data_IF_359488040538
#
_entry.id   IF_359488040538
#
_cell.length_a   1.000
_cell.length_b   1.000
_cell.length_c   1.000
_cell.angle_alpha   90.00
_cell.angle_beta   90.00
_cell.angle_gamma   90.00
#
_symmetry.space_group_name_H-M   'P 1'
#
loop_
_entity.id
_entity.type
_entity.pdbx_description
1 polymer ?
#
# COMPACT_ATOMS: atom_id res chain seq x y z
N UNK A 1 -30.46 8.55 16.54
CA UNK A 1 -28.92 7.92 15.53
C UNK A 1 -28.26 7.22 16.91
N UNK A 2 -28.19 5.71 16.52
CA UNK A 2 -27.15 5.45 18.09
C UNK A 2 -25.80 6.05 17.47
N UNK A 3 -25.20 5.99 18.57
CA UNK A 3 -23.36 6.10 18.36
C UNK A 3 -22.90 4.97 18.10
N UNK A 4 -22.32 4.43 16.95
CA UNK A 4 -21.93 3.36 16.72
C UNK A 4 -20.43 2.63 18.36
N UNK A 5 -20.24 1.64 18.17
CA UNK A 5 -18.94 1.27 18.56
C UNK A 5 -17.75 1.11 17.99
N UNK A 6 -16.36 1.42 17.98
CA UNK A 6 -15.39 0.92 17.42
C UNK A 6 -15.32 -0.54 16.14
N UNK A 7 -15.84 -1.31 16.92
CA UNK A 7 -16.41 -2.61 16.51
C UNK A 7 -17.04 -2.46 15.43
N UNK A 8 -18.29 -1.73 15.43
CA UNK A 8 -18.98 -1.97 14.63
C UNK A 8 -18.67 -1.02 13.11
N UNK A 9 -17.56 0.50 13.56
CA UNK A 9 -17.23 1.14 12.92
C UNK A 9 -16.35 0.61 11.92
N UNK A 10 -15.51 -0.33 12.50
CA UNK A 10 -13.94 -1.08 11.67
C UNK A 10 -14.83 -2.33 10.89
N UNK A 11 -16.22 -2.80 11.26
CA UNK A 11 -17.07 -3.82 10.56
C UNK A 11 -17.47 -3.40 9.38
N UNK A 12 -18.03 -2.09 9.26
CA UNK A 12 -18.38 -1.04 8.53
C UNK A 12 -17.22 -0.80 7.17
N UNK A 13 -16.03 -0.53 7.82
CA UNK A 13 -14.86 0.05 7.04
C UNK A 13 -14.63 -1.71 6.27
N UNK A 14 -14.58 -2.63 6.77
CA UNK A 14 -14.49 -4.06 5.90
C UNK A 14 -16.01 -4.18 5.15
N UNK A 15 -16.56 -3.94 5.35
CA UNK A 15 -18.29 -4.17 4.59
C UNK A 15 -17.77 -3.16 3.26
N UNK A 16 -17.32 -2.31 3.80
CA UNK A 16 -17.14 -0.93 2.10
C UNK A 16 -16.30 -1.50 1.25
N UNK A 17 -15.92 -2.65 1.21
CA UNK A 17 -14.86 -3.58 0.16
C UNK A 17 -15.67 -3.94 -0.94
N UNK A 18 -17.17 -4.40 -0.71
CA UNK A 18 -18.15 -5.17 -1.25
C UNK A 18 -19.01 -4.02 -2.10
N UNK A 19 -18.68 -2.06 -2.25
CA UNK A 19 -20.02 -1.14 -2.53
C UNK A 19 -18.69 -0.99 -3.52
N UNK A 20 -19.56 -0.41 -4.64
CA UNK A 20 -19.67 0.11 -5.49
C UNK A 20 -19.36 1.52 -5.90
N UNK A 21 -18.17 2.57 -5.64
CA UNK A 21 -18.05 3.97 -5.00
C UNK A 21 -16.72 4.62 -5.99
N UNK A 22 -16.66 5.75 -6.19
CA UNK A 22 -15.78 6.69 -6.65
C UNK A 22 -15.69 8.14 -5.88
N UNK A 23 -14.41 8.45 -5.94
CA UNK A 23 -14.55 9.69 -5.32
C UNK A 23 -12.81 10.12 -5.31
N UNK A 24 -12.10 11.56 -4.95
CA UNK A 24 -11.55 11.81 -5.19
C UNK A 24 -10.54 12.04 -3.78
N UNK A 25 -9.18 11.62 -3.46
CA UNK A 25 -8.29 11.64 -2.49
C UNK A 25 -7.57 12.31 -2.10
N UNK A 26 -7.03 13.59 -1.22
CA UNK A 26 -6.56 14.90 -1.09
C UNK A 26 -5.33 13.80 -0.19
N UNK A 27 -3.82 14.05 -0.38
CA UNK A 27 -3.03 13.83 0.74
C UNK A 27 -2.13 14.88 0.68
N UNK A 28 -2.18 15.48 2.02
CA UNK A 28 -1.06 16.58 2.74
C UNK A 28 -0.21 16.32 3.50
N UNK A 29 0.63 16.11 3.30
CA UNK A 29 2.06 15.64 4.16
C UNK A 29 3.22 17.25 4.17
N UNK A 30 3.13 17.17 5.98
CA UNK A 30 4.57 18.18 5.82
C UNK A 30 5.38 17.75 6.49
N UNK A 31 6.66 17.55 6.26
CA UNK A 31 7.86 16.95 6.79
C UNK A 31 8.67 18.12 7.13
N UNK A 32 9.13 18.09 8.41
CA UNK A 32 9.78 19.53 8.63
C UNK A 32 11.18 19.87 7.79
N UNK A 33 12.01 18.53 7.16
CA UNK A 33 13.16 18.68 6.47
C UNK A 33 13.24 18.03 5.10
N UNK A 34 11.93 17.40 4.56
CA UNK A 34 11.97 16.76 3.42
C UNK A 34 11.32 16.84 2.52
N UNK A 35 10.52 17.91 1.98
CA UNK A 35 9.52 18.73 1.28
C UNK A 35 8.07 18.62 1.63
N UNK A 36 7.25 19.55 1.29
CA UNK A 36 5.57 19.12 1.72
C UNK A 36 5.22 18.33 0.47
N UNK A 37 4.19 17.18 0.72
CA UNK A 37 3.43 16.32 -0.30
C UNK A 37 2.15 17.13 -0.36
N UNK A 38 1.82 17.53 -1.61
CA UNK A 38 0.23 17.24 -1.84
C UNK A 38 -0.25 16.71 -3.43
N UNK A 39 -1.01 15.48 -2.68
CA UNK A 39 -1.27 14.58 -3.70
C UNK A 39 -2.82 14.45 -4.02
N UNK A 40 -2.73 14.54 -5.28
CA UNK A 40 -4.51 14.13 -5.49
C UNK A 40 -4.94 12.67 -6.74
N UNK A 41 -5.47 11.90 -5.78
CA UNK A 41 -5.91 10.40 -6.49
C UNK A 41 -7.32 10.90 -6.71
N UNK A 42 -8.07 10.50 -7.78
CA UNK A 42 -9.57 9.89 -7.94
C UNK A 42 -9.15 8.28 -8.77
N UNK A 43 -10.47 7.87 -7.45
CA UNK A 43 -10.63 6.72 -7.85
C UNK A 43 -12.06 5.91 -7.66
N UNK A 44 -11.61 5.01 -8.39
CA UNK A 44 -13.34 3.97 -8.32
C UNK A 44 -13.18 2.84 -8.43
N UNK A 45 -13.82 1.73 -7.10
CA UNK A 45 -14.29 0.86 -6.78
C UNK A 45 -15.14 0.28 -6.80
N UNK A 46 -15.00 -0.96 -7.32
CA UNK A 46 -16.54 -1.69 -8.52
C UNK A 46 -16.83 -2.82 -7.52
N UNK A 47 -16.27 -2.98 -5.72
CA UNK A 47 -16.00 -3.95 -5.16
C UNK A 47 -15.41 -5.38 -5.83
N UNK A 48 -15.42 -6.36 -4.96
CA UNK A 48 -14.74 -7.55 -5.73
C UNK A 48 -13.15 -7.74 -6.27
N UNK A 49 -12.31 -6.21 -5.66
CA UNK A 49 -11.41 -6.33 -6.00
C UNK A 49 -11.10 -5.40 -7.46
N UNK A 50 -11.97 -5.16 -7.70
CA UNK A 50 -12.54 -3.73 -9.23
C UNK A 50 -11.94 -2.56 -8.70
N UNK A 51 -10.80 -2.13 -9.50
CA UNK A 51 -10.02 -1.03 -9.11
C UNK A 51 -9.60 -0.04 -10.41
N UNK A 52 -9.42 1.36 -10.00
CA UNK A 52 -9.05 2.11 -10.87
C UNK A 52 -8.21 3.14 -9.87
N UNK A 53 -7.40 4.06 -10.53
CA UNK A 53 -6.67 5.23 -9.51
C UNK A 53 -5.71 5.34 -10.76
N UNK A 54 -6.20 7.09 -10.86
CA UNK A 54 -6.02 7.97 -11.83
C UNK A 54 -5.41 9.03 -10.89
N UNK A 55 -4.27 10.07 -10.77
CA UNK A 55 -3.52 11.29 -11.15
C UNK A 55 -3.57 12.09 -11.86
N UNK A 56 -3.98 13.10 -11.90
CA UNK A 56 -3.85 14.52 -12.99
C UNK A 56 -4.67 13.63 -14.63
N UNK A 57 -5.79 12.80 -14.43
CA UNK A 57 -5.93 12.43 -15.49
C UNK A 57 -5.64 11.21 -16.31
N UNK A 58 -3.68 10.91 -15.71
CA UNK A 58 -3.46 9.60 -15.82
C UNK A 58 -3.56 8.43 -14.70
N UNK A 59 -3.66 7.51 -15.44
CA UNK A 59 -4.35 6.37 -15.42
C UNK A 59 -2.80 5.42 -14.54
N UNK A 60 -3.19 5.45 -13.41
CA UNK A 60 -1.93 5.02 -12.19
C UNK A 60 -2.29 3.15 -12.16
N UNK A 61 -2.76 2.97 -12.05
CA UNK A 61 -3.72 1.45 -11.47
C UNK A 61 -4.56 0.98 -12.16
N UNK A 62 -5.30 -0.08 -12.75
CA UNK A 62 -6.57 -0.85 -12.87
C UNK A 62 -6.38 -1.84 -12.39
N UNK A 63 -7.29 -2.53 -11.34
CA UNK A 63 -7.14 -4.10 -11.48
C UNK A 63 -9.38 -4.74 -12.12
N UNK A 64 -9.11 -5.52 -12.89
CA UNK A 64 -10.11 -5.90 -13.57
C UNK A 64 -10.66 -7.04 -12.43
N UNK A 65 -10.25 -7.50 -11.06
CA UNK A 65 -10.81 -8.50 -10.30
C UNK A 65 -10.58 -10.49 -10.74
N UNK A 66 -9.95 -10.46 -12.29
CA UNK A 66 -9.34 -11.62 -11.59
C UNK A 66 -7.93 -12.00 -11.55
N UNK A 67 -7.31 -11.51 -10.79
CA UNK A 67 -5.87 -10.96 -9.88
C UNK A 67 -5.07 -10.72 -10.83
N UNK A 68 -5.02 -10.01 -11.86
CA UNK A 68 -4.23 -9.44 -12.90
C UNK A 68 -4.85 -7.97 -12.27
N UNK A 69 -3.27 -7.38 -12.87
CA UNK A 69 -3.46 -5.05 -12.62
C UNK A 69 -2.47 -5.11 -13.04
N UNK A 70 -2.88 -3.69 -14.05
CA UNK A 70 -1.57 -3.09 -15.00
C UNK A 70 -1.53 -1.78 -13.66
N UNK A 71 -0.32 -1.04 -13.73
CA UNK A 71 0.14 -0.26 -13.10
C UNK A 71 1.25 0.62 -13.83
N UNK A 72 0.87 1.74 -13.93
CA UNK A 72 2.05 2.75 -14.62
C UNK A 72 3.07 2.94 -14.32
N UNK A 73 4.42 2.79 -14.66
CA UNK A 73 6.11 2.50 -14.51
C UNK A 73 6.53 2.61 -15.33
N UNK A 74 7.66 4.37 -15.20
CA UNK A 74 8.47 4.68 -16.35
C UNK A 74 7.67 5.07 -17.72
N UNK A 75 6.73 5.82 -17.38
CA UNK A 75 5.73 5.91 -18.73
C UNK A 75 4.75 5.44 -19.43
N UNK A 76 4.82 4.26 -18.71
CA UNK A 76 3.95 3.19 -19.44
C UNK A 76 3.53 2.02 -18.56
N UNK A 77 1.91 1.69 -19.13
CA UNK A 77 1.46 0.59 -18.35
C UNK A 77 1.98 -0.65 -18.22
N UNK A 78 2.19 -1.51 -17.51
CA UNK A 78 2.76 -2.89 -17.34
C UNK A 78 2.10 -3.66 -16.49
N UNK A 79 1.89 -4.97 -16.88
CA UNK A 79 1.06 -6.16 -16.14
C UNK A 79 2.27 -7.02 -14.74
N UNK A 80 1.45 -6.51 -13.39
CA UNK A 80 1.66 -7.28 -12.34
C UNK A 80 1.05 -7.85 -11.95
N UNK A 81 1.61 -8.97 -11.53
CA UNK A 81 0.61 -10.20 -10.36
C UNK A 81 0.04 -9.87 -9.30
N UNK A 82 0.90 -9.08 -8.23
CA UNK A 82 0.61 -8.42 -6.90
C UNK A 82 0.40 -7.21 -6.50
N UNK A 83 -0.69 -6.71 -5.89
CA UNK A 83 -1.42 -5.58 -5.24
C UNK A 83 -0.01 -4.84 -4.21
N UNK A 84 0.88 -5.90 -3.48
CA UNK A 84 1.92 -4.77 -2.75
C UNK A 84 2.71 -4.45 -3.26
N UNK A 85 3.12 -4.86 -4.44
CA UNK A 85 4.15 -3.85 -5.31
C UNK A 85 3.50 -2.68 -6.04
N UNK A 86 2.23 -2.37 -5.88
CA UNK A 86 1.89 -1.02 -6.57
C UNK A 86 1.67 0.36 -5.19
N UNK A 87 1.47 -0.44 -3.71
CA UNK A 87 2.04 0.75 -2.79
C UNK A 87 3.11 1.24 -2.53
N UNK A 88 4.50 0.38 -2.70
CA UNK A 88 5.62 1.14 -2.91
C UNK A 88 6.39 1.70 -4.10
N UNK A 89 5.32 1.86 -5.07
CA UNK A 89 5.43 2.87 -6.38
C UNK A 89 4.93 3.89 -6.84
N UNK A 90 3.45 3.95 -5.78
CA UNK A 90 2.59 5.59 -5.72
C UNK A 90 3.91 6.37 -5.28
N UNK A 91 4.61 6.63 -4.87
CA UNK A 91 5.47 7.33 -4.42
C UNK A 91 4.97 7.53 -2.88
N UNK A 92 3.83 7.25 -2.62
CA UNK A 92 2.67 8.09 -1.27
C UNK A 92 2.68 6.72 -0.33
N UNK A 93 3.31 7.33 0.38
CA UNK A 93 2.48 6.50 2.03
C UNK A 93 1.23 6.16 2.20
N UNK A 94 0.68 6.98 1.77
CA UNK A 94 -1.13 6.53 1.37
C UNK A 94 -1.75 7.13 0.23
N UNK A 95 -2.56 5.98 -0.12
CA UNK A 95 -3.46 5.78 -1.48
C UNK A 95 -4.67 5.33 -0.89
N UNK A 96 -5.38 5.55 -2.28
CA UNK A 96 -6.98 4.66 -2.17
C UNK A 96 -7.22 3.37 -1.85
N UNK A 97 -6.40 2.38 -1.49
CA UNK A 97 -6.08 1.24 -0.63
C UNK A 97 -6.31 1.11 0.69
N UNK A 98 -5.88 2.37 1.16
CA UNK A 98 -5.52 2.23 2.53
C UNK A 98 -7.44 2.58 3.32
N UNK A 99 -8.12 3.17 2.10
CA UNK A 99 -10.00 3.14 2.44
C UNK A 99 -10.45 2.90 2.95
N UNK A 100 -10.21 1.52 2.87
CA UNK A 100 -11.61 0.11 2.77
C UNK A 100 -10.59 -0.96 2.89
N UNK A 101 -11.29 -2.11 3.20
CA UNK A 101 -11.08 -3.04 3.39
C UNK A 101 -9.56 -3.51 4.03
N UNK A 102 -9.25 -4.99 4.02
CA UNK A 102 -8.24 -5.53 4.54
C UNK A 102 -7.21 -5.16 4.54
N UNK A 103 -6.86 -4.01 3.75
CA UNK A 103 -5.28 -3.46 3.36
C UNK A 103 -5.97 -2.35 3.66
N UNK A 104 -7.01 -1.70 4.24
CA UNK A 104 -7.26 -0.55 5.01
C UNK A 104 -6.20 -0.34 6.12
N UNK A 105 -6.09 0.78 6.51
CA UNK A 105 -5.17 1.60 7.50
C UNK A 105 -5.76 1.20 8.41
N UNK A 106 -6.91 0.91 8.97
CA UNK A 106 -7.40 -0.28 9.95
C UNK A 106 -6.32 -1.20 10.61
N UNK A 107 -6.33 -2.31 9.58
CA UNK A 107 -5.07 -3.26 10.24
C UNK A 107 -4.11 -2.96 10.74
N UNK A 108 -3.31 -1.70 10.29
CA UNK A 108 -2.26 -1.18 11.16
C UNK A 108 -2.16 -0.29 12.02
N UNK A 109 -3.43 0.35 12.28
CA UNK A 109 -3.86 1.11 13.40
C UNK A 109 -3.85 0.41 14.86
N UNK A 110 -4.79 -0.89 14.51
CA UNK A 110 -5.88 -1.19 15.33
C UNK A 110 -4.71 -2.19 16.14
N UNK A 111 -3.17 -2.56 15.34
CA UNK A 111 -2.57 -3.45 16.43
C UNK A 111 -1.26 -2.10 17.04
N UNK A 112 -1.39 -1.02 16.88
CA UNK A 112 -1.02 -0.01 17.56
C UNK A 112 -1.31 1.09 18.34
N UNK A 113 -2.55 1.22 18.24
CA UNK A 113 -3.31 2.57 18.67
C UNK A 113 -4.77 2.17 19.31
N UNK A 114 -5.29 2.53 20.25
CA UNK A 114 -6.03 2.64 20.64
C UNK A 114 -7.46 3.44 20.71
N UNK A 115 -8.61 3.20 21.03
CA UNK A 115 -9.42 4.41 21.05
C UNK A 115 -9.24 5.47 22.17
N UNK A 116 -9.21 6.44 22.37
CA UNK A 116 -8.98 7.47 23.00
C UNK A 116 -9.95 7.98 23.74
N UNK A 117 -10.94 8.22 23.53
CA UNK A 117 -12.28 8.90 23.38
C UNK A 117 -13.71 8.70 23.19
N UNK A 118 -14.52 9.31 23.27
CA UNK A 118 -15.97 9.01 22.58
C UNK A 118 -15.96 9.19 21.27
N UNK A 119 -16.61 8.23 20.46
CA UNK A 119 -16.74 8.50 19.14
C UNK A 119 -18.10 9.51 19.10
N UNK A 120 -17.95 10.61 17.97
CA UNK A 120 -18.65 11.83 18.10
C UNK A 120 -18.64 11.70 16.77
N UNK A 121 -20.41 12.29 16.21
CA UNK A 121 -21.01 12.82 15.00
C UNK A 121 -20.61 14.03 14.50
N UNK A 122 -20.00 13.85 13.79
CA UNK A 122 -19.41 14.91 12.42
C UNK A 122 -20.11 14.71 11.06
N UNK A 123 -20.57 15.94 10.82
CA UNK A 123 -20.66 16.57 9.29
C UNK A 123 -19.48 16.68 8.38
N UNK A 124 -18.73 16.41 7.07
CA UNK A 124 -17.92 16.51 6.53
C UNK A 124 -18.58 16.51 4.95
N UNK A 125 -17.99 17.64 4.16
CA UNK A 125 -18.35 17.66 3.00
C UNK A 125 -20.08 18.00 2.51
N UNK A 126 -20.89 17.71 3.67
CA UNK A 126 -22.34 17.47 3.76
C UNK A 126 -22.78 16.45 3.67
N UNK A 127 -21.73 15.43 4.19
CA UNK A 127 -22.13 14.03 4.93
C UNK A 127 -21.95 13.41 6.37
N UNK A 128 -22.87 12.92 6.71
CA UNK A 128 -22.84 12.56 8.21
C UNK A 128 -21.58 11.05 8.28
N UNK A 129 -20.75 11.67 9.21
CA UNK A 129 -19.82 11.02 9.93
C UNK A 129 -19.24 10.80 11.28
N UNK A 130 -18.69 9.64 11.77
CA UNK A 130 -18.03 9.81 12.91
C UNK A 130 -16.82 9.59 13.39
N UNK A 131 -16.09 10.70 13.87
CA UNK A 131 -15.00 11.08 14.08
C UNK A 131 -14.73 10.30 15.78
N UNK A 132 -13.48 9.14 15.77
CA UNK A 132 -13.13 8.74 16.59
C UNK A 132 -11.74 9.27 16.44
N UNK A 133 -11.24 9.56 17.93
CA UNK A 133 -9.58 9.59 18.22
C UNK A 133 -9.27 8.15 18.60
N UNK A 134 -7.66 8.13 18.45
CA UNK A 134 -7.24 7.05 18.59
C UNK A 134 -5.65 7.73 19.49
N UNK A 135 -5.15 6.89 20.06
CA UNK A 135 -3.72 7.21 20.84
C UNK A 135 -3.13 6.02 20.94
N UNK A 136 -1.31 6.34 20.91
CA UNK A 136 -0.67 4.92 21.44
C UNK A 136 -0.31 4.64 22.19
N UNK A 137 -0.52 3.10 23.52
CA UNK A 137 -0.23 2.95 24.64
C UNK A 137 0.86 3.59 25.08
N UNK A 138 1.37 4.14 24.60
CA UNK A 138 2.42 5.64 25.44
C UNK A 138 1.70 7.06 25.27
N UNK A 139 1.20 7.26 24.53
CA UNK A 139 0.60 8.53 24.50
C UNK A 139 1.11 9.38 23.40
N UNK A 140 2.33 8.82 22.77
CA UNK A 140 3.32 9.53 22.45
C UNK A 140 2.45 10.00 20.58
N UNK A 141 1.67 9.22 20.14
CA UNK A 141 1.15 9.35 18.87
C UNK A 141 -0.41 9.57 19.31
N UNK A 142 -0.98 10.56 18.38
CA UNK A 142 -2.80 10.89 18.62
C UNK A 142 -2.69 11.00 17.07
N UNK A 143 -4.13 10.45 16.85
CA UNK A 143 -4.41 10.39 14.99
C UNK A 143 -6.16 10.43 15.42
N UNK A 144 -6.27 10.94 14.14
CA UNK A 144 -7.94 11.15 14.37
C UNK A 144 -8.25 10.72 12.83
N UNK A 145 -9.71 9.78 12.96
CA UNK A 145 -9.90 8.89 11.92
C UNK A 145 -11.88 9.04 11.93
N UNK A 146 -12.04 9.50 10.55
CA UNK A 146 -13.55 10.01 10.48
C UNK A 146 -14.37 8.99 8.91
N UNK A 147 -15.25 8.07 9.79
CA UNK A 147 -15.75 7.19 8.88
C UNK A 147 -16.98 7.80 8.50
N UNK A 148 -17.27 8.08 7.41
CA UNK A 148 -18.55 8.68 6.39
C UNK A 148 -20.02 7.31 7.11
N UNK A 149 -20.71 7.94 7.39
CA UNK A 149 -21.67 6.93 8.13
C UNK A 149 -22.60 6.01 7.43
N UNK A 150 -22.68 6.21 5.82
CA UNK A 150 -23.35 5.46 5.16
C UNK A 150 -22.98 4.13 4.72
N UNK A 151 -21.45 4.24 4.06
CA UNK A 151 -20.72 3.94 3.57
C UNK A 151 -19.65 3.47 4.66
N UNK A 152 -19.29 3.20 5.71
CA UNK A 152 -18.53 2.96 6.23
C UNK A 152 -16.95 3.23 5.88
N UNK A 153 -16.84 4.33 5.03
CA UNK A 153 -15.48 4.71 4.11
C UNK A 153 -14.44 5.21 5.01
N UNK A 154 -13.52 4.83 5.31
CA UNK A 154 -12.39 6.21 5.78
C UNK A 154 -12.15 7.47 5.26
N UNK A 155 -13.38 8.52 5.53
CA UNK A 155 -13.23 9.78 4.46
C UNK A 155 -11.66 10.90 5.01
N UNK A 156 -11.41 10.85 6.48
CA UNK A 156 -10.37 11.58 6.80
C UNK A 156 -9.26 10.38 7.93
N UNK A 157 -8.24 11.05 7.66
CA UNK A 157 -7.36 10.75 8.51
C UNK A 157 -6.18 12.23 8.56
N UNK A 158 -6.51 12.51 10.29
CA UNK A 158 -5.24 13.64 10.67
C UNK A 158 -4.80 13.43 11.66
N UNK A 159 -3.56 13.93 11.65
CA UNK A 159 -2.58 13.87 13.41
C UNK A 159 -2.54 15.18 13.47
N UNK A 160 -2.81 15.36 14.98
CA UNK A 160 -3.35 16.61 15.79
C UNK A 160 -2.03 17.49 15.53
N UNK A 161 -0.53 16.81 15.83
CA UNK A 161 -0.18 17.92 15.67
C UNK A 161 0.46 17.89 14.69
N UNK A 162 0.14 18.39 13.31
CA UNK A 162 0.26 18.44 12.44
C UNK A 162 0.94 16.63 11.15
N UNK A 163 1.73 17.64 10.22
CA UNK A 163 2.12 16.34 9.33
C UNK A 163 1.76 15.23 8.58
N UNK A 164 0.43 15.30 8.75
CA UNK A 164 -0.27 14.16 7.75
C UNK A 164 -1.60 14.66 7.83
N UNK A 165 -2.27 14.67 6.76
CA UNK A 165 -3.55 14.84 6.74
C UNK A 165 -4.08 13.88 4.95
N UNK A 166 -4.83 13.70 5.55
CA UNK A 166 -5.94 12.65 4.38
C UNK A 166 -7.13 12.36 4.39
N UNK A 167 -7.65 13.14 3.02
CA UNK A 167 -9.00 13.55 3.16
C UNK A 167 -9.72 12.81 1.60
N UNK A 168 -10.94 12.23 1.78
CA UNK A 168 -11.62 12.05 1.04
C UNK A 168 -12.60 13.11 0.09
N UNK A 169 -12.80 13.23 -0.93
CA UNK A 169 -13.71 14.21 -1.45
C UNK A 169 -14.70 13.86 -2.56
N UNK A 170 -16.07 14.43 -3.07
CA UNK A 170 -16.30 14.36 -4.16
C UNK A 170 -17.18 12.40 -4.10
N UNK A 171 -17.31 12.06 -2.78
CA UNK A 171 -17.42 10.55 -2.16
C UNK A 171 -18.99 10.25 -2.79
N UNK A 172 -19.17 9.34 -3.92
CA UNK A 172 -20.31 8.11 -4.45
C UNK A 172 -20.33 7.29 -4.62
N UNK A 173 -21.67 6.91 -4.00
CA UNK A 173 -21.87 5.35 -3.96
C UNK A 173 -23.02 5.07 -5.16
N UNK A 174 -22.37 3.75 -5.97
CA UNK A 174 -23.19 3.55 -7.32
C UNK A 174 -23.50 2.23 -7.19
N UNK A 175 -25.26 1.69 -7.53
CA UNK A 175 -25.61 0.29 -8.08
C UNK A 175 -24.40 -0.39 -8.69
N UNK A 176 -23.47 0.22 -9.52
CA UNK A 176 -22.99 -0.74 -10.03
C UNK A 176 -22.02 -0.05 -10.93
N UNK A 177 -20.88 0.25 -11.20
CA UNK A 177 -19.92 1.31 -12.11
C UNK A 177 -19.68 0.29 -13.45
N UNK A 178 -19.88 0.73 -14.33
CA UNK A 178 -19.85 -0.12 -15.56
C UNK A 178 -18.28 -0.87 -15.47
N UNK A 179 -17.87 -2.07 -16.00
CA UNK A 179 -16.76 -2.91 -16.14
C UNK A 179 -15.78 -2.39 -17.39
N UNK A 180 -16.16 -1.50 -18.09
CA UNK A 180 -15.59 -0.52 -18.86
C UNK A 180 -14.32 0.17 -18.09
N UNK A 181 -14.73 0.83 -17.18
CA UNK A 181 -14.14 1.55 -16.01
C UNK A 181 -13.01 1.04 -16.12
N UNK A 182 -12.54 -0.36 -15.70
CA UNK A 182 -11.60 -1.49 -15.08
C UNK A 182 -10.56 -1.92 -16.21
N UNK A 183 -11.14 -1.68 -17.24
CA UNK A 183 -10.28 -1.94 -18.57
C UNK A 183 -8.87 -1.17 -19.32
N UNK A 184 -8.03 -1.35 -19.11
CA UNK A 184 -6.79 -0.87 -20.08
C UNK A 184 -6.97 -1.23 -21.08
N UNK A 185 -7.44 0.23 -22.33
CA UNK A 185 -7.40 -0.03 -23.82
C UNK A 185 -6.00 0.32 -24.53
N UNK A 186 -5.65 1.02 -23.92
CA UNK A 186 -3.86 1.86 -24.08
C UNK A 186 -3.45 0.48 -23.83
N UNK A 187 -1.54 1.21 -25.14
CA UNK A 187 -0.46 0.16 -24.71
C UNK A 187 0.10 -0.51 -23.98
N UNK A 188 0.22 -1.42 -23.58
CA UNK A 188 0.84 -2.48 -22.53
C UNK A 188 2.46 -2.84 -22.68
N UNK A 189 3.14 -1.82 -21.92
CA UNK A 189 4.62 -2.00 -22.10
C UNK A 189 4.95 -3.48 -22.31
N UNK A 190 5.72 -4.30 -22.25
CA UNK A 190 6.68 -5.53 -22.26
C UNK A 190 6.80 -5.61 -21.03
N UNK A 191 6.38 -6.39 -20.34
CA UNK A 191 6.86 -6.79 -19.12
C UNK A 191 8.41 -8.15 -19.74
N UNK A 192 9.32 -7.50 -19.48
CA UNK A 192 10.33 -8.20 -19.82
C UNK A 192 10.29 -9.34 -18.55
N UNK A 193 9.81 -8.85 -17.58
CA UNK A 193 9.46 -10.17 -16.82
C UNK A 193 8.50 -11.34 -16.48
N UNK A 194 7.76 -11.33 -18.10
CA UNK A 194 6.93 -12.41 -17.92
C UNK A 194 6.69 -13.24 -18.88
N UNK A 195 7.93 -13.36 -19.42
CA UNK A 195 8.52 -14.64 -20.31
C UNK A 195 8.84 -16.33 -19.55
N UNK A 196 9.22 -15.92 -18.49
CA UNK A 196 9.27 -16.90 -17.37
C UNK A 196 8.27 -17.68 -16.89
N UNK A 197 8.03 -18.54 -16.64
CA UNK A 197 6.64 -19.20 -16.45
C UNK A 197 6.44 -18.87 -14.78
N UNK A 198 4.92 -20.02 -14.31
CA UNK A 198 4.99 -19.96 -12.90
C UNK A 198 5.90 -19.55 -11.55
N UNK A 199 6.80 -21.45 -11.85
CA UNK A 199 8.12 -21.60 -10.99
C UNK A 199 9.45 -20.42 -11.56
N UNK A 200 9.71 -19.92 -12.51
CA UNK A 200 10.44 -18.75 -12.02
C UNK A 200 10.32 -17.23 -11.73
N UNK A 201 8.68 -16.98 -11.74
CA UNK A 201 8.20 -15.63 -11.32
C UNK A 201 8.51 -16.11 -9.47
N UNK A 202 7.84 -17.43 -9.62
CA UNK A 202 8.33 -17.60 -7.92
C UNK A 202 9.40 -17.54 -7.35
N UNK A 203 10.43 -18.20 -8.29
CA UNK A 203 11.92 -18.37 -7.76
C UNK A 203 12.38 -16.81 -7.88
N UNK A 204 12.20 -16.16 -8.48
CA UNK A 204 12.21 -14.40 -8.32
C UNK A 204 11.64 -13.63 -7.33
N UNK A 205 10.84 -14.33 -6.59
CA UNK A 205 9.85 -13.45 -5.66
C UNK A 205 11.03 -14.10 -4.38
N UNK A 206 11.39 -15.02 -4.22
CA UNK A 206 11.83 -15.91 -3.05
C UNK A 206 13.26 -15.54 -3.68
N UNK A 207 14.33 -15.13 -4.27
CA UNK A 207 15.15 -14.54 -4.23
C UNK A 207 15.03 -13.05 -4.03
N UNK A 208 14.33 -12.57 -4.33
CA UNK A 208 13.85 -10.88 -3.02
C UNK A 208 13.70 -11.19 -1.92
N UNK A 209 13.30 -11.75 -1.15
CA UNK A 209 12.98 -12.20 0.06
C UNK A 209 13.93 -12.39 0.63
N UNK A 210 14.61 -13.62 0.18
CA UNK A 210 15.93 -13.86 0.68
C UNK A 210 16.70 -12.61 1.11
N UNK A 211 17.18 -11.76 0.11
CA UNK A 211 17.88 -10.65 -0.07
C UNK A 211 17.68 -9.47 0.94
N UNK A 212 16.37 -9.29 0.89
CA UNK A 212 15.92 -8.47 1.89
C UNK A 212 15.77 -9.49 3.85
N UNK A 213 15.64 -10.62 3.92
CA UNK A 213 16.44 -11.21 5.08
C UNK A 213 17.31 -11.18 5.29
N UNK A 214 18.10 -11.29 4.54
CA UNK A 214 19.73 -11.16 4.83
C UNK A 214 20.07 -9.97 4.89
N UNK A 215 20.11 -8.82 3.96
CA UNK A 215 20.10 -7.47 4.51
C UNK A 215 19.91 -6.96 6.28
N UNK A 216 18.48 -7.55 6.42
CA UNK A 216 17.96 -7.35 7.78
C UNK A 216 19.10 -7.32 9.21
N UNK A 217 19.40 -8.88 8.91
CA UNK A 217 20.57 -9.26 9.59
C UNK A 217 21.70 -8.78 10.08
N UNK A 218 21.75 -7.78 8.80
CA UNK A 218 23.45 -7.10 8.57
C UNK A 218 23.12 -5.51 8.38
N UNK A 219 22.15 -4.94 9.00
CA UNK A 219 21.87 -3.91 8.21
C UNK A 219 22.92 -2.78 8.21
N UNK A 220 23.69 -2.59 8.91
CA UNK A 220 25.08 -1.86 9.10
C UNK A 220 25.97 -1.81 8.12
N UNK A 221 26.22 -3.14 7.79
CA UNK A 221 27.30 -3.29 7.06
C UNK A 221 26.43 -3.52 5.61
N UNK A 222 25.26 -3.22 5.05
CA UNK A 222 24.54 -3.13 4.29
C UNK A 222 24.81 -1.45 4.19
N UNK A 223 24.49 -0.45 4.96
CA UNK A 223 24.74 0.68 5.13
C UNK A 223 25.38 1.61 4.92
N UNK A 224 26.88 0.35 5.63
CA UNK A 224 28.62 0.70 5.39
C UNK A 224 28.63 0.62 3.45
N UNK A 225 28.01 -0.41 2.93
CA UNK A 225 28.33 -0.71 2.12
C UNK A 225 27.83 -0.42 0.63
N UNK A 226 26.91 1.20 0.63
CA UNK A 226 25.98 1.63 -0.06
C UNK A 226 26.94 3.01 0.37
N UNK A 227 27.14 3.71 1.44
CA UNK A 227 27.89 4.40 1.70
C UNK A 227 29.34 4.76 1.27
N UNK A 228 29.74 3.77 0.47
CA UNK A 228 31.15 3.74 -0.23
C UNK A 228 31.13 3.62 -1.41
N UNK A 229 30.21 3.34 -2.18
CA UNK A 229 29.65 3.19 -3.37
C UNK A 229 29.86 4.51 -4.08
N UNK A 230 30.48 4.97 -5.00
CA UNK A 230 30.56 6.67 -5.79
C UNK A 230 29.17 6.76 -6.84
N UNK A 231 28.55 5.41 -7.43
CA UNK A 231 27.48 5.77 -7.63
C UNK A 231 26.71 4.53 -7.73
N UNK A 232 25.22 4.24 -8.32
CA UNK A 232 24.20 3.70 -8.11
C UNK A 232 24.75 2.18 -8.62
N UNK A 233 25.32 2.44 -9.40
CA UNK A 233 26.01 0.72 -10.00
C UNK A 233 26.67 0.45 -9.31
N UNK A 234 27.83 1.01 -8.47
CA UNK A 234 28.12 0.24 -7.57
C UNK A 234 27.96 0.14 -6.59
N UNK A 235 26.91 0.81 -6.18
CA UNK A 235 26.15 0.38 -4.68
C UNK A 235 25.22 -1.10 -4.87
N UNK A 236 24.69 -1.16 -6.21
CA UNK A 236 24.01 -2.60 -6.57
C UNK A 236 25.48 -3.73 -6.32
N UNK A 237 26.50 -3.52 -7.14
CA UNK A 237 27.59 -3.93 -7.12
C UNK A 237 28.56 -4.90 -6.15
N UNK A 238 28.35 -3.71 -4.69
CA UNK A 238 28.56 -3.84 -3.27
C UNK A 238 27.70 -4.79 -2.41
N UNK A 239 26.12 -3.99 -2.23
CA UNK A 239 25.14 -5.45 -2.09
C UNK A 239 24.73 -6.62 -2.40
N UNK A 240 25.19 -6.52 -3.71
CA UNK A 240 25.11 -8.01 -4.48
C UNK A 240 26.44 -8.94 -4.12
N UNK A 241 27.41 -8.62 -3.55
CA UNK A 241 28.70 -9.33 -3.43
C UNK A 241 28.67 -9.34 -1.51
N UNK A 242 27.98 -8.10 -1.10
CA UNK A 242 27.69 -8.45 0.69
C UNK A 242 26.60 -9.62 0.81
N UNK A 243 25.76 -9.81 0.33
CA UNK A 243 24.40 -10.45 0.34
C UNK A 243 24.85 -11.80 -0.35
N UNK A 244 25.67 -12.12 -1.01
CA UNK A 244 25.43 -12.97 -2.05
C UNK A 244 23.92 -13.14 -3.38
N UNK A 245 23.72 -12.10 -3.69
CA UNK A 245 22.29 -12.09 -4.22
C UNK A 245 22.55 -11.74 -5.59
N UNK A 246 20.98 -11.72 -6.50
CA UNK A 246 21.08 -11.14 -7.83
C UNK A 246 21.53 -9.50 -8.01
N UNK A 247 21.48 -8.99 -9.13
CA UNK A 247 21.25 -7.57 -9.34
C UNK A 247 19.65 -7.29 -8.77
N UNK A 248 18.96 -7.62 -9.24
CA UNK A 248 17.33 -7.80 -8.47
C UNK A 248 16.79 -8.11 -7.12
N UNK A 249 17.95 -9.10 -6.41
CA UNK A 249 17.91 -9.03 -4.68
C UNK A 249 18.19 -7.09 -4.20
N UNK A 250 19.57 -6.63 -4.72
CA UNK A 250 20.42 -5.65 -4.57
C UNK A 250 19.90 -4.67 -4.71
N UNK A 251 18.68 -4.81 -5.49
CA UNK A 251 17.84 -3.22 -6.47
C UNK A 251 17.09 -3.28 -5.06
N UNK A 252 16.22 -4.55 -5.12
CA UNK A 252 15.20 -4.54 -4.15
C UNK A 252 15.80 -3.33 -2.58
N UNK A 253 17.15 -4.31 -1.87
CA UNK A 253 17.36 -3.99 -0.97
C UNK A 253 17.87 -2.40 -0.40
N UNK A 254 18.06 -2.21 -2.25
CA UNK A 254 18.63 -0.41 -2.16
C UNK A 254 17.52 0.61 -2.18
N UNK A 255 16.69 0.01 -2.29
CA UNK A 255 14.76 0.49 -2.80
C UNK A 255 13.91 0.30 -1.13
N UNK A 256 14.16 -0.35 -0.03
CA UNK A 256 14.01 -0.69 0.66
C UNK A 256 13.93 0.40 2.27
N UNK A 257 12.58 0.60 2.55
CA UNK A 257 12.88 1.50 3.63
C UNK A 257 13.07 1.03 4.76
N UNK A 258 14.17 1.83 5.51
CA UNK A 258 14.97 1.69 6.79
C UNK A 258 13.88 0.92 7.70
N UNK A 259 12.88 0.90 7.79
CA UNK A 259 11.67 0.39 8.52
C UNK A 259 11.63 -0.85 8.47
N UNK A 260 11.73 -1.42 7.15
CA UNK A 260 12.34 -2.93 6.71
C UNK A 260 12.36 -3.52 7.58
N UNK A 261 13.83 -3.02 8.30
CA UNK A 261 14.75 -3.79 8.74
C UNK A 261 13.93 -3.74 10.31
N UNK A 262 12.90 -3.93 11.06
CA UNK A 262 12.49 -3.64 12.12
C UNK A 262 12.29 -5.60 12.27
N UNK A 263 12.30 -5.61 13.67
CA UNK A 263 12.09 -7.38 14.25
C UNK A 263 10.94 -7.67 13.54
N UNK A 264 9.73 -6.70 13.39
CA UNK A 264 8.16 -7.68 13.46
C UNK A 264 8.01 -7.47 11.53
N UNK A 265 8.64 -6.84 10.76
CA UNK A 265 9.16 -7.19 9.44
C UNK A 265 9.80 -8.11 9.02
N UNK A 266 11.03 -8.18 9.93
CA UNK A 266 11.66 -9.46 9.75
C UNK A 266 11.25 -10.89 9.81
N UNK A 267 10.26 -10.70 10.98
CA UNK A 267 9.20 -11.97 11.00
C UNK A 267 8.32 -12.11 9.81
N UNK A 268 7.44 -10.96 9.64
CA UNK A 268 6.80 -11.12 8.35
C UNK A 268 7.07 -11.46 7.34
N UNK A 269 7.92 -11.40 7.06
CA UNK A 269 9.04 -12.11 5.70
C UNK A 269 9.41 -12.67 5.64
N UNK A 270 9.66 -13.41 6.95
CA UNK A 270 10.60 -15.03 6.92
C UNK A 270 9.33 -16.04 7.28
N UNK A 271 7.77 -15.27 7.38
CA UNK A 271 6.41 -16.33 7.62
C UNK A 271 6.48 -16.12 5.77
N UNK A 272 6.30 -15.37 5.04
CA UNK A 272 5.71 -14.93 3.64
C UNK A 272 7.46 -16.01 3.03
N UNK A 273 8.46 -16.18 3.25
CA UNK A 273 9.53 -16.64 2.53
C UNK A 273 9.16 -17.76 2.86
N UNK A 274 8.68 -18.58 3.61
CA UNK A 274 8.03 -20.00 3.93
C UNK A 274 7.01 -20.80 3.01
N UNK A 275 6.04 -19.66 2.88
CA UNK A 275 4.68 -20.05 2.38
C UNK A 275 5.06 -19.82 0.60
N UNK A 276 5.93 -19.24 0.67
CA UNK A 276 6.63 -19.25 -0.90
C UNK A 276 7.40 -20.15 -1.43
N UNK A 277 8.01 -20.68 0.09
CA UNK A 277 9.06 -21.81 -0.35
C UNK A 277 8.00 -23.25 -0.64
N UNK A 278 6.85 -23.38 0.67
CA UNK A 278 6.38 -24.09 -0.07
C UNK A 278 5.26 -24.39 -1.12
N UNK A 279 5.06 -23.31 -1.86
CA UNK A 279 4.27 -22.86 -3.14
C UNK A 279 5.16 -23.48 -4.19
N UNK A 280 6.78 -22.80 -4.05
CA UNK A 280 7.94 -23.10 -4.94
C UNK A 280 8.00 -24.80 -5.01
N UNK A 281 8.29 -25.73 -4.04
CA UNK A 281 7.90 -27.04 -3.94
C UNK A 281 7.24 -27.81 -4.44
N UNK A 282 5.84 -27.11 -4.96
CA UNK A 282 4.50 -27.69 -5.83
C UNK A 282 5.10 -27.57 -7.18
N UNK A 283 6.04 -26.61 -7.70
CA UNK A 283 6.21 -26.78 -9.06
C UNK A 283 7.45 -28.07 -9.62
N UNK A 284 6.69 -28.76 -10.63
CA UNK A 284 8.06 -29.68 -10.78
C UNK A 284 8.83 -29.18 -11.50
N UNK A 285 10.18 -29.54 -11.87
CA UNK A 285 11.22 -29.25 -12.79
C UNK A 285 11.34 -29.68 -13.74
N UNK A 286 10.66 -28.89 -14.87
CA UNK A 286 10.97 -29.04 -16.37
C UNK A 286 12.27 -29.00 -16.85
#
# INVERSE_FOLDING_TARGET
MRTPSWVELAGRNMAAGALAMSGSLQVHREHPQTQTIDERFDFWHGGGGLWRIESDGQVLYIAAGDGASLVFIDGEMRRRSTVNSVVAQMGSVFNPFLLLGEQSVLSKISESLRVAGAIEPVELDGRSAWRVPFVSPQGDIQVELVFDEETGLLVRLHHPMGGVLIKVTALSVHDEIPRERFIWDGPVGDTALNLRGPRAATAERMAQLVALVEASKRPIEVLQAVSRAADHGEAISAVMKLLDTSETGAEVVLNAQIRRFSGREIQRMQHELAEVRDVFAEFPEE
#
